data_IF_961059559646
#
_entry.id   IF_961059559646
#
_cell.length_a   1.000
_cell.length_b   1.000
_cell.length_c   1.000
_cell.angle_alpha   90.00
_cell.angle_beta   90.00
_cell.angle_gamma   90.00
#
_symmetry.space_group_name_H-M   'P 1'
#
loop_
_entity.id
_entity.type
_entity.pdbx_description
1 polymer ?
#
# COMPACT_ATOMS: atom_id res chain seq x y z
N UNK A 1 -21.95 21.67 0.83
CA UNK A 1 -21.49 21.00 0.76
C UNK A 1 -20.28 20.20 0.49
N UNK A 2 -20.60 20.07 0.00
CA UNK A 2 -20.86 19.13 0.41
C UNK A 2 -19.88 18.60 1.04
N UNK A 3 -19.71 18.49 1.27
CA UNK A 3 -19.12 17.38 2.57
C UNK A 3 -18.77 16.30 1.95
N UNK A 4 -19.25 15.49 1.35
CA UNK A 4 -18.25 14.00 0.93
C UNK A 4 -17.37 14.79 -0.19
N UNK A 5 -17.02 14.92 -0.08
CA UNK A 5 -15.97 15.94 -1.03
C UNK A 5 -14.83 15.80 -0.11
N UNK A 6 -14.97 15.91 1.74
CA UNK A 6 -13.52 15.38 2.17
C UNK A 6 -13.04 14.19 2.74
N UNK A 7 -13.80 13.09 1.68
CA UNK A 7 -13.68 11.96 2.56
C UNK A 7 -12.15 11.28 1.99
N UNK A 8 -11.75 12.19 0.57
CA UNK A 8 -10.49 12.02 0.02
C UNK A 8 -9.22 12.09 0.83
N UNK A 9 -9.87 13.30 1.71
CA UNK A 9 -8.67 14.61 2.54
C UNK A 9 -7.42 13.91 3.02
N UNK A 10 -8.13 12.53 3.88
CA UNK A 10 -7.20 11.92 4.56
C UNK A 10 -7.97 10.17 4.35
N UNK A 11 -7.07 9.63 3.84
CA UNK A 11 -7.71 8.73 3.30
C UNK A 11 -7.44 7.52 4.27
N UNK A 12 -8.00 6.50 4.69
CA UNK A 12 -7.58 5.62 5.71
C UNK A 12 -6.81 4.57 4.96
N UNK A 13 -5.77 4.36 5.78
CA UNK A 13 -4.67 3.53 5.19
C UNK A 13 -4.25 2.63 6.12
N UNK A 14 -4.05 1.37 5.29
CA UNK A 14 -3.50 -0.30 6.65
C UNK A 14 -1.89 -0.30 6.27
N UNK A 15 -1.26 -0.46 6.85
CA UNK A 15 0.09 -0.51 7.07
C UNK A 15 0.43 -1.90 6.82
N UNK A 16 1.37 -2.85 6.09
CA UNK A 16 1.81 -4.24 6.08
C UNK A 16 3.08 -4.52 5.94
N UNK A 17 4.07 -4.56 6.83
CA UNK A 17 5.57 -5.16 7.05
C UNK A 17 5.81 -5.73 8.15
N UNK A 18 6.86 -6.70 7.72
CA UNK A 18 7.17 -7.51 8.84
C UNK A 18 7.91 -6.69 9.63
N UNK A 19 8.87 -5.19 9.21
CA UNK A 19 9.79 -4.76 9.84
C UNK A 19 9.29 -3.15 10.61
N UNK A 20 9.38 -3.63 11.94
CA UNK A 20 8.59 -2.32 12.62
C UNK A 20 9.01 -1.42 12.47
N UNK A 21 10.19 -1.05 12.23
CA UNK A 21 11.12 0.07 11.93
C UNK A 21 10.29 0.63 10.64
N UNK A 22 10.05 0.41 9.65
CA UNK A 22 9.49 0.10 8.33
C UNK A 22 8.11 1.05 8.49
N UNK A 23 7.37 0.26 9.62
CA UNK A 23 5.82 0.87 9.80
C UNK A 23 5.92 2.06 10.42
N UNK A 24 6.97 2.78 11.25
CA UNK A 24 7.51 3.69 11.89
C UNK A 24 7.81 4.65 11.03
N UNK A 25 8.45 4.68 10.16
CA UNK A 25 8.56 5.60 8.97
C UNK A 25 7.58 6.35 8.17
N UNK A 26 6.59 4.93 7.61
CA UNK A 26 5.79 5.34 7.06
C UNK A 26 4.68 5.88 7.91
N UNK A 27 4.41 5.90 9.04
CA UNK A 27 3.68 6.47 9.87
C UNK A 27 4.06 7.67 10.01
N UNK A 28 5.65 8.01 10.53
CA UNK A 28 6.09 9.48 10.70
C UNK A 28 5.62 10.44 8.97
N UNK A 29 6.09 9.46 7.84
CA UNK A 29 5.44 10.53 6.57
C UNK A 29 3.95 10.16 6.32
N UNK A 30 3.21 9.61 6.58
CA UNK A 30 1.59 9.08 6.00
C UNK A 30 0.83 10.22 7.20
N UNK A 31 1.31 10.34 8.34
CA UNK A 31 0.38 10.87 9.52
C UNK A 31 -0.18 12.26 9.05
N UNK A 32 0.08 13.05 8.24
CA UNK A 32 0.41 14.88 8.39
C UNK A 32 -1.06 14.22 7.12
N UNK A 33 -0.68 13.53 6.16
CA UNK A 33 -2.20 13.59 5.38
C UNK A 33 -3.46 12.60 5.09
N UNK A 34 -2.55 11.22 6.17
CA UNK A 34 -3.25 10.34 5.84
C UNK A 34 -4.41 9.85 7.36
N UNK A 35 -4.90 8.90 7.45
CA UNK A 35 -5.93 8.32 8.78
C UNK A 35 -5.10 6.46 8.74
N UNK A 36 -4.19 6.43 9.70
CA UNK A 36 -3.19 5.33 9.96
C UNK A 36 -4.43 4.19 10.76
N UNK A 37 -5.34 3.19 9.86
CA UNK A 37 -6.17 2.46 10.55
C UNK A 37 -5.44 1.13 11.33
N UNK A 38 -4.53 0.80 11.04
CA UNK A 38 -3.78 0.16 11.43
C UNK A 38 -2.69 -0.06 10.69
N UNK A 39 -2.14 -1.50 11.43
CA UNK A 39 -0.72 -2.22 11.15
C UNK A 39 -0.91 -3.42 10.69
N UNK A 40 -0.36 -4.59 10.33
CA UNK A 40 -0.17 -5.92 10.40
C UNK A 40 1.48 -6.37 9.72
N UNK A 41 1.84 -7.47 10.46
CA UNK A 41 3.18 -7.69 10.16
C UNK A 41 3.42 -9.02 9.15
N UNK A 42 2.28 -9.45 8.80
CA UNK A 42 2.39 -10.90 7.88
C UNK A 42 0.98 -10.74 7.00
N UNK A 43 1.01 -11.13 5.96
CA UNK A 43 0.14 -11.72 5.32
C UNK A 43 -1.10 -12.03 5.68
N UNK A 44 -1.10 -12.70 6.46
CA UNK A 44 -2.86 -13.50 7.06
C UNK A 44 -3.33 -12.48 7.56
N UNK A 45 -2.35 -11.51 8.95
CA UNK A 45 -3.12 -10.79 9.49
C UNK A 45 -3.03 -9.34 8.41
N UNK A 46 -2.82 -9.18 7.54
CA UNK A 46 -3.06 -8.05 6.42
C UNK A 46 -4.28 -8.37 5.71
N UNK A 47 -5.06 -9.45 5.63
CA UNK A 47 -6.08 -10.08 4.96
C UNK A 47 -7.18 -9.80 6.03
N UNK A 48 -7.20 -10.50 7.36
CA UNK A 48 -8.03 -10.12 8.61
C UNK A 48 -8.26 -8.72 9.00
N UNK A 49 -6.98 -7.80 8.56
CA UNK A 49 -7.09 -6.57 9.37
C UNK A 49 -8.30 -5.70 7.79
N UNK A 50 -7.46 -6.34 6.34
CA UNK A 50 -8.54 -5.13 5.02
C UNK A 50 -9.91 -6.06 5.00
N UNK A 51 -10.32 -6.74 5.80
CA UNK A 51 -11.69 -7.50 5.82
C UNK A 51 -12.25 -6.57 6.97
N UNK A 52 -11.53 -5.98 8.33
CA UNK A 52 -12.41 -5.57 9.50
C UNK A 52 -12.22 -4.35 9.30
N UNK A 53 -11.00 -3.68 8.74
CA UNK A 53 -10.87 -2.23 8.62
C UNK A 53 -11.42 -1.48 7.59
N UNK A 54 -11.85 -2.54 6.45
CA UNK A 54 -11.54 -1.46 5.32
C UNK A 54 -11.43 -0.79 4.96
N UNK A 55 -10.01 -0.34 4.60
CA UNK A 55 -9.35 0.73 4.69
C UNK A 55 -9.13 1.19 3.06
N UNK A 56 -9.15 2.38 2.74
CA UNK A 56 -8.82 2.92 1.51
C UNK A 56 -7.86 2.48 0.19
N UNK A 57 -6.79 2.42 0.81
CA UNK A 57 -5.35 1.98 0.54
C UNK A 57 -4.69 0.98 1.27
N UNK A 58 -3.93 -0.26 1.30
CA UNK A 58 -2.72 -1.07 1.82
C UNK A 58 -1.74 -0.77 1.49
N UNK A 59 -0.73 -0.05 1.83
CA UNK A 59 0.88 -0.09 2.02
C UNK A 59 1.12 -1.38 2.06
N UNK A 60 2.04 -2.10 1.30
CA UNK A 60 2.24 -3.84 1.35
C UNK A 60 3.29 -4.07 1.01
N UNK A 61 4.11 -4.42 1.63
CA UNK A 61 5.64 -4.74 1.51
C UNK A 61 5.15 -6.26 0.66
N UNK A 62 5.85 -6.20 -0.65
CA UNK A 62 6.55 -7.59 -1.28
C UNK A 62 6.87 -9.12 -0.55
N UNK A 63 8.10 -8.66 0.14
CA UNK A 63 8.83 -9.55 0.70
C UNK A 63 8.49 -9.98 2.29
N UNK A 64 7.80 -10.99 2.43
CA UNK A 64 7.42 -11.03 3.95
C UNK A 64 7.65 -13.02 3.86
N UNK A 65 7.64 -13.03 5.80
CA UNK A 65 7.75 -14.32 5.40
C UNK A 65 6.37 -14.90 5.41
N UNK A 66 6.27 -16.47 5.14
CA UNK A 66 4.95 -17.18 4.60
C UNK A 66 4.43 -16.70 3.62
N UNK A 67 3.33 -15.62 3.70
CA UNK A 67 2.47 -15.13 2.15
C UNK A 67 3.15 -13.81 1.87
N UNK A 68 3.31 -14.03 0.73
CA UNK A 68 4.44 -12.41 0.26
C UNK A 68 2.85 -11.31 -0.67
N UNK A 69 3.91 -10.38 -0.49
CA UNK A 69 3.16 -9.00 -0.60
C UNK A 69 1.79 -9.69 -2.45
N UNK A 70 2.34 -10.15 -3.50
CA UNK A 70 1.80 -10.45 -3.89
C UNK A 70 0.94 -11.47 -3.61
N UNK A 71 0.99 -12.51 -2.94
CA UNK A 71 0.14 -13.30 -2.59
C UNK A 71 -1.42 -12.75 -2.05
N UNK A 72 -0.65 -11.51 -1.09
CA UNK A 72 -1.96 -11.13 -0.67
C UNK A 72 -2.95 -10.06 -1.72
N UNK A 73 -2.30 -9.32 -2.14
CA UNK A 73 -2.98 -9.17 -3.75
C UNK A 73 -3.77 -9.63 -4.16
N UNK A 74 -3.14 -10.80 -5.07
CA UNK A 74 -4.15 -11.87 -5.43
C UNK A 74 -5.47 -12.69 -4.63
N UNK A 75 -5.41 -12.18 -3.89
CA UNK A 75 -6.56 -12.97 -2.32
C UNK A 75 -7.38 -11.76 -2.59
N UNK A 76 -6.98 -10.34 -2.59
CA UNK A 76 -7.53 -9.29 -2.40
C UNK A 76 -8.57 -9.51 -3.62
N UNK A 77 -7.80 -9.77 -5.07
CA UNK A 77 -8.36 -9.21 -5.98
C UNK A 77 -9.89 -10.47 -6.23
N UNK A 78 -9.08 -12.06 -5.68
CA UNK A 78 -10.28 -12.60 -5.87
C UNK A 78 -11.61 -12.70 -5.27
N UNK A 79 -11.43 -11.85 -3.94
CA UNK A 79 -12.26 -12.01 -3.21
C UNK A 79 -13.21 -10.40 -3.49
N UNK A 80 -13.00 -9.42 -4.68
CA UNK A 80 -13.26 -8.55 -5.16
C UNK A 80 -13.18 -7.47 -4.02
N UNK A 81 -11.84 -7.26 -3.51
CA UNK A 81 -11.96 -6.39 -2.43
C UNK A 81 -11.68 -5.14 -3.22
N UNK A 82 -11.87 -3.79 -3.07
CA UNK A 82 -12.12 -2.37 -3.62
C UNK A 82 -10.57 -1.60 -3.12
N UNK A 83 -10.06 -2.37 -2.12
CA UNK A 83 -8.96 -1.82 -1.21
C UNK A 83 -7.41 -1.29 -2.38
N UNK A 84 -7.05 -0.11 -2.60
CA UNK A 84 -6.06 0.26 -3.56
C UNK A 84 -5.16 -0.05 -3.17
N UNK A 85 -4.50 -0.89 -3.98
CA UNK A 85 -2.69 -1.46 -3.19
C UNK A 85 -1.84 -0.94 -3.47
N UNK A 86 -0.59 -0.37 -2.45
CA UNK A 86 0.62 0.45 -3.31
C UNK A 86 1.70 -0.68 -2.32
N UNK A 87 2.38 -1.29 -3.24
CA UNK A 87 3.52 -1.52 -2.90
C UNK A 87 4.60 -0.72 -2.20
N UNK A 88 5.06 -1.58 -1.37
CA UNK A 88 6.30 -0.79 -0.54
C UNK A 88 7.67 -1.86 -0.94
N UNK A 89 8.54 -1.57 -1.50
CA UNK A 89 9.34 -2.87 -1.68
C UNK A 89 11.14 -2.34 -1.71
N UNK A 90 12.21 -3.42 -1.67
CA UNK A 90 13.70 -2.73 -1.99
C UNK A 90 13.49 -2.83 -3.76
N UNK A 91 12.52 -3.15 -4.54
CA UNK A 91 13.04 -3.75 -5.79
C UNK A 91 12.96 -3.04 -6.32
N UNK A 92 14.01 -2.30 -7.82
CA UNK A 92 13.69 -1.26 -8.38
C UNK A 92 13.76 -1.96 -9.54
N UNK A 93 14.01 -3.34 -10.38
CA UNK A 93 14.30 -4.02 -11.47
C UNK A 93 12.60 -3.72 -11.80
N UNK A 94 12.49 -3.87 -13.26
CA UNK A 94 11.24 -3.92 -14.02
C UNK A 94 10.52 -5.33 -13.76
N UNK A 95 11.56 -6.60 -13.82
CA UNK A 95 10.37 -7.32 -13.77
C UNK A 95 9.56 -7.41 -12.52
N UNK A 96 9.91 -7.08 -11.36
CA UNK A 96 8.68 -6.95 -10.09
C UNK A 96 7.84 -6.07 -10.17
N UNK A 97 8.14 -5.00 -10.77
CA UNK A 97 7.27 -3.65 -10.94
C UNK A 97 6.11 -4.17 -11.74
N UNK A 98 6.46 -4.89 -12.76
CA UNK A 98 5.57 -5.99 -14.07
C UNK A 98 4.60 -7.20 -13.05
N UNK A 99 5.46 -7.54 -12.18
CA UNK A 99 4.59 -8.25 -11.92
C UNK A 99 3.97 -7.60 -10.37
N UNK A 100 3.84 -6.49 -10.17
CA UNK A 100 3.19 -5.50 -9.44
C UNK A 100 1.92 -5.01 -9.99
N UNK A 101 2.31 -4.84 -10.93
CA UNK A 101 1.03 -4.19 -11.97
C UNK A 101 0.12 -5.78 -12.74
N UNK A 102 0.57 -6.28 -12.12
CA UNK A 102 -0.32 -7.91 -13.06
C UNK A 102 -0.99 -7.89 -11.42
N UNK A 103 -0.80 -8.37 -10.24
CA UNK A 103 -1.22 -8.33 -9.38
C UNK A 103 -2.26 -7.41 -8.74
N UNK A 104 -3.03 -6.37 -9.69
CA UNK A 104 -3.48 -5.10 -9.62
C UNK A 104 -2.93 -4.08 -8.60
N UNK A 105 -1.67 -4.22 -8.56
CA UNK A 105 -0.89 -2.68 -7.50
C UNK A 105 -1.34 -1.69 -8.48
N UNK A 106 -1.78 -0.81 -7.61
CA UNK A 106 -1.77 0.61 -7.94
C UNK A 106 -0.84 1.02 -7.95
N UNK A 107 -0.01 1.56 -6.49
CA UNK A 107 1.05 1.85 -6.09
C UNK A 107 2.50 1.51 -6.48
N UNK A 108 3.55 1.97 -6.68
CA UNK A 108 4.57 1.02 -6.64
C UNK A 108 5.50 2.03 -6.07
N UNK A 109 6.39 1.84 -4.90
CA UNK A 109 7.39 2.47 -4.18
C UNK A 109 8.34 1.86 -3.70
N UNK A 110 9.47 2.66 -3.90
CA UNK A 110 11.10 2.22 -3.91
C UNK A 110 11.10 2.66 -2.34
N UNK A 111 11.63 1.70 -1.43
CA UNK A 111 11.91 1.64 0.19
C UNK A 111 12.81 2.89 -0.01
N UNK A 112 13.58 2.76 -0.49
CA UNK A 112 15.10 4.24 -0.69
C UNK A 112 14.05 5.73 -1.11
N UNK A 113 13.42 5.61 -1.37
CA UNK A 113 12.28 6.87 -1.77
C UNK A 113 10.92 6.53 -0.73
N UNK A 114 10.70 6.11 -0.08
CA UNK A 114 9.89 6.00 0.95
C UNK A 114 9.61 7.61 1.27
N UNK A 115 10.36 8.50 1.85
CA UNK A 115 9.96 9.73 1.89
C UNK A 115 9.83 10.63 0.97
N UNK A 116 9.94 10.55 -0.12
CA UNK A 116 9.31 11.67 -1.41
C UNK A 116 8.71 10.80 -2.32
N UNK A 117 8.35 9.58 -2.21
CA UNK A 117 7.08 9.51 -2.29
C UNK A 117 6.13 8.53 -2.21
N UNK A 118 5.62 7.90 -1.23
CA UNK A 118 5.35 7.04 -0.28
C UNK A 118 3.61 7.92 -0.12
N UNK A 119 3.62 9.42 0.29
CA UNK A 119 2.24 9.99 0.59
C UNK A 119 1.64 10.13 -0.82
N UNK A 120 2.48 11.13 -2.02
CA UNK A 120 2.23 10.90 -3.16
C UNK A 120 1.23 9.29 -4.32
N UNK A 121 2.09 8.61 -3.72
CA UNK A 121 1.29 7.09 -4.10
C UNK A 121 0.01 6.61 -3.31
N UNK A 122 0.05 6.73 -2.04
CA UNK A 122 -1.47 6.93 -1.28
C UNK A 122 -2.50 7.78 -1.97
N UNK A 123 -1.83 9.41 -1.85
CA UNK A 123 -3.23 10.07 -2.34
C UNK A 123 -3.27 9.30 -4.05
N UNK A 124 -2.33 9.27 -4.69
CA UNK A 124 -3.25 8.79 -6.07
C UNK A 124 -3.84 7.80 -6.14
N UNK A 125 -3.25 7.02 -5.05
CA UNK A 125 -4.18 5.42 -5.13
C UNK A 125 -5.48 5.44 -4.87
N UNK A 126 -5.86 6.21 -3.58
CA UNK A 126 -7.07 6.73 -2.97
C UNK A 126 -7.61 7.52 -3.58
N UNK A 127 -7.26 7.89 -5.26
CA UNK A 127 -8.37 8.64 -5.90
C UNK A 127 -8.18 7.73 -7.17
N UNK A 128 -7.37 6.29 -7.41
CA UNK A 128 -7.66 5.86 -8.76
C UNK A 128 -6.16 6.17 -9.61
N UNK A 129 -5.66 6.30 -9.35
CA UNK A 129 -4.63 7.03 -10.23
C UNK A 129 -3.08 5.96 -10.04
N UNK A 130 -2.58 5.70 -10.76
CA UNK A 130 -1.32 4.62 -10.68
C UNK A 130 -0.37 5.70 -10.26
N UNK A 131 1.06 5.21 -9.45
CA UNK A 131 1.78 6.11 -9.12
C UNK A 131 2.96 5.01 -9.06
N UNK A 132 4.14 5.46 -9.41
CA UNK A 132 5.31 4.52 -9.25
C UNK A 132 6.75 5.02 -9.36
N UNK A 133 7.56 5.23 -8.15
CA UNK A 133 8.72 5.54 -7.69
C UNK A 133 9.94 4.93 -9.25
N UNK A 134 10.26 5.96 -10.04
CA UNK A 134 11.19 5.59 -11.11
C UNK A 134 12.17 4.18 -10.85
N UNK A 135 11.49 3.11 -11.94
CA UNK A 135 12.15 1.70 -12.02
C UNK A 135 14.07 2.37 -12.85
N UNK A 136 14.48 0.94 -12.74
CA UNK A 136 15.77 0.94 -13.50
C UNK A 136 15.64 -0.45 -13.80
N UNK A 137 16.05 -0.32 -15.00
CA UNK A 137 16.39 -1.54 -15.67
C UNK A 137 17.68 -2.21 -15.13
#
# INVERSE_FOLDING_TARGET
MPSSITLSEHPRVLLVDDNPAMIARAVSVLSPGCEIVGSAKDGAAALEAIAALTPEVVVLDISMPGMTGFEVASRLQATGSTTAIVFLTVHEDEAVFRAARAVGGLGYVVKSRLASDLQQAVVAASEGRPFSSAIRD
#
